data_IF_955727779015
#
_entry.id   IF_955727779015
#
_cell.length_a   1.000
_cell.length_b   1.000
_cell.length_c   1.000
_cell.angle_alpha   90.00
_cell.angle_beta   90.00
_cell.angle_gamma   90.00
#
_symmetry.space_group_name_H-M   'P 1'
#
loop_
_entity.id
_entity.type
_entity.pdbx_description
1 polymer ?
#
# COMPACT_ATOMS: atom_id res chain seq x y z
N UNK A 1 18.48 3.30 -19.34
CA UNK A 1 17.97 4.99 -18.73
C UNK A 1 17.74 5.35 -19.54
N UNK A 2 17.69 5.88 -21.26
CA UNK A 2 17.13 6.34 -22.28
C UNK A 2 16.11 5.90 -22.77
N UNK A 3 16.30 3.96 -22.69
CA UNK A 3 14.85 3.63 -23.24
C UNK A 3 14.12 3.87 -22.39
N UNK A 4 15.09 3.50 -21.18
CA UNK A 4 13.03 3.26 -19.79
C UNK A 4 12.44 4.75 -19.88
N UNK A 5 13.26 5.83 -19.89
CA UNK A 5 12.43 7.17 -19.94
C UNK A 5 11.94 6.90 -21.46
N UNK A 6 12.07 6.58 -22.44
CA UNK A 6 11.46 6.51 -23.66
C UNK A 6 10.31 6.09 -23.68
N UNK A 7 10.04 5.09 -23.04
CA UNK A 7 9.05 3.66 -22.62
C UNK A 7 7.94 4.48 -21.90
N UNK A 8 8.53 4.98 -20.39
CA UNK A 8 7.82 5.82 -19.88
C UNK A 8 7.13 7.21 -20.22
N UNK A 9 7.46 7.59 -21.05
CA UNK A 9 7.21 9.26 -21.93
C UNK A 9 5.89 8.72 -22.80
N UNK A 10 5.54 7.05 -22.62
CA UNK A 10 4.20 7.05 -22.72
C UNK A 10 3.42 6.51 -21.88
N UNK A 11 3.71 7.00 -20.98
CA UNK A 11 2.84 6.01 -19.62
C UNK A 11 2.88 7.31 -18.48
N UNK A 12 3.98 8.33 -18.38
CA UNK A 12 4.01 9.24 -17.52
C UNK A 12 2.99 10.58 -18.16
N UNK A 13 2.05 10.79 -17.10
CA UNK A 13 1.05 11.47 -16.92
C UNK A 13 0.05 11.93 -18.33
N UNK A 14 -0.41 10.95 -18.42
CA UNK A 14 -2.17 11.51 -18.92
C UNK A 14 -2.85 11.03 -17.50
N UNK A 15 -2.90 12.07 -16.56
CA UNK A 15 -4.01 12.04 -15.85
C UNK A 15 -5.46 11.70 -16.46
N UNK A 16 -5.85 10.53 -16.12
CA UNK A 16 -7.70 10.57 -16.86
C UNK A 16 -8.27 11.47 -15.56
N UNK A 17 -8.67 12.59 -16.00
CA UNK A 17 -9.47 13.33 -15.83
C UNK A 17 -11.07 12.73 -16.18
N UNK A 18 -11.31 11.89 -15.48
CA UNK A 18 -12.41 10.56 -15.63
C UNK A 18 -13.74 11.37 -16.05
N UNK A 19 -13.60 12.36 -16.83
CA UNK A 19 -14.80 13.14 -17.46
C UNK A 19 -15.90 12.08 -18.56
N UNK A 20 -17.19 11.58 -17.68
CA UNK A 20 -17.95 10.90 -18.33
C UNK A 20 -19.03 11.59 -19.16
N UNK A 21 -19.11 11.08 -20.04
CA UNK A 21 -20.09 11.57 -21.54
C UNK A 21 -21.27 10.88 -20.60
N UNK A 22 -22.91 11.43 -20.81
CA UNK A 22 -24.21 11.17 -20.61
C UNK A 22 -23.99 9.61 -21.08
N UNK A 23 -24.69 8.59 -20.72
CA UNK A 23 -24.92 7.21 -21.34
C UNK A 23 -23.51 6.48 -21.33
N UNK A 24 -22.32 7.23 -21.30
CA UNK A 24 -20.87 6.35 -20.81
C UNK A 24 -21.31 5.04 -20.22
N UNK A 25 -20.45 4.13 -20.31
CA UNK A 25 -20.32 2.99 -19.37
C UNK A 25 -19.65 2.63 -18.29
N UNK A 26 -19.74 2.75 -17.22
CA UNK A 26 -19.38 2.78 -16.19
C UNK A 26 -19.15 1.31 -15.43
N UNK A 27 -17.71 1.47 -15.26
CA UNK A 27 -17.60 -0.28 -15.06
C UNK A 27 -17.35 -0.46 -13.72
N UNK A 28 -18.05 -1.25 -13.18
CA UNK A 28 -18.02 -1.70 -11.66
C UNK A 28 -17.24 -2.83 -11.43
N UNK A 29 -16.04 -2.88 -10.71
CA UNK A 29 -14.61 -3.79 -10.43
C UNK A 29 -14.85 -4.40 -9.11
N UNK A 30 -14.64 -5.87 -9.13
CA UNK A 30 -14.58 -6.95 -8.49
C UNK A 30 -13.02 -6.74 -7.77
N UNK A 31 -13.22 -6.57 -6.64
CA UNK A 31 -11.64 -7.16 -6.00
C UNK A 31 -11.06 -8.57 -4.83
N UNK A 32 -11.71 -7.84 -3.85
CA UNK A 32 -11.38 -9.00 -3.31
C UNK A 32 -12.46 -9.31 -1.89
N UNK A 33 -12.35 -10.72 -1.27
CA UNK A 33 -13.84 -11.11 -0.06
C UNK A 33 -12.54 -11.41 0.82
N UNK A 34 -12.71 -11.05 1.75
CA UNK A 34 -11.95 -12.15 3.46
C UNK A 34 -12.67 -11.54 4.38
N UNK A 35 -12.33 -12.43 5.68
CA UNK A 35 -12.82 -12.48 6.74
C UNK A 35 -12.81 -11.36 7.46
N UNK A 36 -14.11 -11.03 8.24
CA UNK A 36 -13.79 -9.43 8.73
C UNK A 36 -13.12 -9.36 10.00
N UNK A 37 -12.39 -10.21 11.01
CA UNK A 37 -12.01 -10.65 11.72
C UNK A 37 -10.83 -10.36 11.38
N UNK A 38 -9.79 -11.08 10.72
CA UNK A 38 -8.45 -10.80 9.93
C UNK A 38 -8.27 -10.35 8.26
N UNK A 39 -8.01 -9.09 8.58
CA UNK A 39 -7.87 -8.06 7.38
C UNK A 39 -6.69 -8.27 6.23
N UNK A 40 -5.52 -8.93 7.14
CA UNK A 40 -4.57 -9.36 6.34
C UNK A 40 -4.73 -10.81 5.17
N UNK A 41 -5.80 -11.37 5.55
CA UNK A 41 -6.34 -12.56 4.54
C UNK A 41 -7.31 -11.93 3.53
N UNK A 42 -7.16 -12.05 2.47
CA UNK A 42 -7.92 -11.56 1.04
C UNK A 42 -7.68 -12.93 0.25
N UNK A 43 -8.88 -13.09 -0.70
CA UNK A 43 -9.31 -14.38 -1.68
C UNK A 43 -10.12 -13.39 -2.30
N UNK A 44 -9.77 -13.80 -3.96
CA UNK A 44 -10.16 -13.04 -5.29
C UNK A 44 -11.41 -13.03 -5.04
N UNK A 45 -12.47 -11.91 -5.26
CA UNK A 45 -14.08 -11.98 -5.19
C UNK A 45 -14.68 -13.15 -5.71
N UNK A 46 -14.49 -14.03 -6.61
CA UNK A 46 -15.18 -15.07 -7.34
C UNK A 46 -14.66 -16.52 -7.13
N UNK A 47 -13.71 -16.43 -5.52
CA UNK A 47 -13.45 -17.66 -4.97
C UNK A 47 -14.94 -17.87 -4.59
N UNK A 48 -15.35 -17.09 -4.08
CA UNK A 48 -16.75 -17.45 -3.47
C UNK A 48 -17.91 -17.81 -4.45
N UNK A 49 -18.68 -18.41 -4.73
CA UNK A 49 -19.70 -18.86 -5.50
C UNK A 49 -20.67 -18.04 -5.38
N UNK A 50 -20.61 -16.40 -6.11
CA UNK A 50 -20.81 -15.29 -6.85
C UNK A 50 -20.78 -15.92 -8.18
N UNK A 51 -21.83 -15.27 -8.89
CA UNK A 51 -21.76 -15.17 -10.44
C UNK A 51 -21.67 -14.09 -11.21
N UNK A 52 -21.20 -13.86 -12.47
CA UNK A 52 -20.28 -13.14 -13.19
C UNK A 52 -22.14 -12.30 -14.02
N UNK A 53 -22.19 -10.90 -13.89
CA UNK A 53 -23.37 -10.36 -14.59
C UNK A 53 -23.16 -10.48 -16.07
N UNK A 54 -24.24 -10.33 -16.95
CA UNK A 54 -24.79 -10.95 -18.42
C UNK A 54 -23.58 -10.15 -19.54
N UNK A 55 -22.98 -9.11 -18.63
CA UNK A 55 -21.58 -8.57 -20.19
C UNK A 55 -20.59 -9.30 -20.00
N UNK A 56 -19.65 -9.49 -21.27
CA UNK A 56 -18.84 -10.12 -21.36
C UNK A 56 -17.22 -9.24 -21.65
N UNK A 57 -17.25 -8.03 -22.14
CA UNK A 57 -16.37 -7.19 -22.86
C UNK A 57 -16.55 -5.80 -22.60
N UNK A 58 -15.46 -5.20 -21.76
CA UNK A 58 -15.49 -3.56 -21.64
C UNK A 58 -15.20 -2.93 -22.61
N UNK A 59 -15.46 -1.61 -22.64
CA UNK A 59 -15.06 -1.32 -23.87
C UNK A 59 -13.99 -0.54 -23.79
N UNK A 60 -13.17 -0.03 -22.80
CA UNK A 60 -11.54 -0.17 -22.40
C UNK A 60 -10.93 -0.33 -20.93
N UNK A 61 -10.11 -0.56 -20.45
CA UNK A 61 -9.34 -0.23 -19.21
C UNK A 61 -7.79 -0.96 -19.73
N UNK A 62 -7.23 -0.08 -18.74
CA UNK A 62 -5.52 -0.29 -18.95
C UNK A 62 -5.36 -0.10 -17.22
N UNK A 63 -4.72 -1.67 -16.42
CA UNK A 63 -4.16 -1.68 -15.69
C UNK A 63 -2.81 -0.51 -15.13
N UNK A 64 -2.61 -0.05 -14.57
CA UNK A 64 -1.28 1.18 -14.56
C UNK A 64 -0.30 0.12 -13.23
N UNK A 65 1.09 0.44 -13.98
CA UNK A 65 2.39 -0.47 -12.95
C UNK A 65 2.07 -0.82 -11.84
N UNK A 66 1.56 0.00 -11.01
CA UNK A 66 1.56 0.29 -9.85
C UNK A 66 0.15 -0.85 -9.15
N UNK A 67 -0.45 -0.86 -10.01
CA UNK A 67 -1.44 -2.14 -9.50
C UNK A 67 -1.32 -3.15 -9.98
N UNK A 68 -0.71 -3.58 -10.73
CA UNK A 68 -0.19 -4.96 -10.88
C UNK A 68 0.85 -5.31 -10.63
N UNK A 69 1.93 -4.34 -9.91
CA UNK A 69 2.88 -4.55 -9.43
C UNK A 69 1.97 -5.30 -7.63
N UNK A 70 1.08 -4.15 -6.74
CA UNK A 70 0.59 -5.23 -5.98
C UNK A 70 -0.27 -6.20 -6.09
N UNK A 71 -0.43 -6.73 -6.96
CA UNK A 71 -1.47 -8.17 -7.23
C UNK A 71 -2.83 -7.45 -7.18
N UNK A 72 -3.67 -6.36 -7.54
CA UNK A 72 -4.94 -6.61 -7.48
C UNK A 72 -5.16 -6.42 -8.64
N UNK A 73 -5.64 -7.92 -8.64
CA UNK A 73 -6.57 -8.63 -9.75
C UNK A 73 -7.76 -7.98 -9.85
N UNK A 74 -8.36 -6.99 -10.80
CA UNK A 74 -9.82 -6.48 -11.05
C UNK A 74 -10.42 -7.62 -11.66
N UNK A 75 -11.58 -8.19 -11.15
CA UNK A 75 -12.47 -8.98 -11.90
C UNK A 75 -13.60 -7.72 -12.63
N UNK A 76 -13.84 -7.95 -13.68
CA UNK A 76 -15.64 -7.40 -13.92
C UNK A 76 -16.44 -7.85 -13.63
N UNK A 77 -17.38 -7.31 -13.19
CA UNK A 77 -18.62 -7.78 -12.62
C UNK A 77 -19.70 -8.09 -13.66
N UNK A 78 -19.41 -7.68 -14.41
CA UNK A 78 -20.73 -8.48 -15.90
C UNK A 78 -22.05 -7.16 -15.66
N UNK A 79 -21.95 -6.21 -14.70
CA UNK A 79 -22.74 -5.29 -14.68
C UNK A 79 -23.21 -4.58 -16.01
N UNK A 80 -24.10 -3.86 -16.80
CA UNK A 80 -24.40 -2.98 -17.30
C UNK A 80 -24.53 -1.62 -17.01
N UNK A 81 -24.25 -0.64 -16.48
CA UNK A 81 -24.06 0.75 -15.65
C UNK A 81 -23.96 1.82 -16.52
N UNK A 82 -24.58 2.66 -16.80
CA UNK A 82 -24.52 3.64 -17.49
C UNK A 82 -24.11 5.32 -16.90
N UNK A 83 -23.16 6.20 -17.20
CA UNK A 83 -23.56 7.29 -16.69
C UNK A 83 -25.10 8.09 -16.43
N UNK A 84 -25.34 8.82 -15.49
CA UNK A 84 -26.60 9.20 -15.41
C UNK A 84 -27.81 8.52 -16.07
N UNK A 85 -28.13 7.79 -16.48
CA UNK A 85 -28.86 6.94 -16.65
C UNK A 85 -29.53 6.36 -15.46
N UNK A 86 -31.38 6.25 -15.32
CA UNK A 86 -31.85 6.15 -14.50
C UNK A 86 -32.45 4.42 -15.12
N UNK A 87 -31.24 3.56 -14.85
CA UNK A 87 -31.35 2.42 -15.37
C UNK A 87 -32.12 1.89 -13.84
N UNK A 88 -33.79 1.40 -13.87
CA UNK A 88 -33.91 0.85 -13.04
C UNK A 88 -34.35 1.48 -11.89
N UNK A 89 -35.17 2.93 -11.61
CA UNK A 89 -36.02 3.30 -10.58
C UNK A 89 -37.40 2.41 -10.00
N UNK A 90 -37.82 1.55 -11.27
CA UNK A 90 -38.82 0.90 -11.08
C UNK A 90 -38.82 -0.72 -10.74
N UNK A 91 -37.64 -1.34 -11.09
CA UNK A 91 -37.44 -2.84 -11.24
C UNK A 91 -36.37 -3.37 -10.85
N UNK A 92 -35.90 -3.82 -9.85
CA UNK A 92 -34.25 -4.54 -10.13
C UNK A 92 -33.88 -4.99 -10.64
N UNK A 93 -32.74 -5.03 -11.52
CA UNK A 93 -32.70 -6.33 -12.52
C UNK A 93 -31.90 -6.90 -12.24
N UNK A 94 -32.44 -8.22 -12.67
CA UNK A 94 -31.88 -9.65 -12.31
C UNK A 94 -30.53 -9.89 -13.05
N UNK A 95 -29.43 -9.72 -12.74
CA UNK A 95 -28.03 -9.93 -14.03
C UNK A 95 -27.73 -11.17 -13.61
N UNK A 96 -27.84 -12.20 -12.74
CA UNK A 96 -27.34 -13.44 -12.67
C UNK A 96 -28.73 -14.25 -11.83
N UNK A 97 -28.66 -15.90 -11.87
CA UNK A 97 -29.17 -17.25 -11.19
C UNK A 97 -27.86 -17.44 -10.70
N UNK A 98 -27.87 -17.85 -9.17
CA UNK A 98 -26.98 -19.03 -8.91
C UNK A 98 -27.47 -20.36 -8.29
N UNK A 99 -27.61 -21.43 -9.40
CA UNK A 99 -27.71 -22.72 -8.48
C UNK A 99 -27.11 -23.33 -7.29
N UNK A 100 -27.89 -23.69 -6.48
CA UNK A 100 -27.30 -23.56 -5.25
C UNK A 100 -27.05 -24.95 -5.12
N UNK A 101 -25.64 -25.84 -5.03
CA UNK A 101 -25.15 -27.39 -4.55
C UNK A 101 -25.01 -27.08 -3.14
N UNK A 102 -24.77 -28.14 -2.93
CA UNK A 102 -24.34 -28.61 -1.60
C UNK A 102 -23.06 -27.59 -1.33
N UNK A 103 -21.66 -27.78 -2.23
CA UNK A 103 -20.66 -27.16 -1.91
C UNK A 103 -20.71 -26.06 -1.72
N UNK A 104 -21.24 -25.34 -2.95
CA UNK A 104 -21.44 -23.78 -3.04
C UNK A 104 -22.34 -23.19 -1.86
N UNK A 105 -23.48 -23.80 -1.04
CA UNK A 105 -24.18 -23.76 -0.13
C UNK A 105 -23.12 -23.84 1.21
N UNK A 106 -22.43 -24.59 1.23
CA UNK A 106 -21.61 -24.69 2.24
C UNK A 106 -20.66 -23.83 2.28
N UNK A 107 -19.78 -23.68 1.17
CA UNK A 107 -18.85 -21.99 0.93
C UNK A 107 -19.43 -20.93 1.36
N UNK A 108 -20.81 -20.31 0.91
CA UNK A 108 -21.23 -19.35 1.75
C UNK A 108 -21.64 -18.97 3.15
N UNK A 109 -22.16 -20.45 3.87
CA UNK A 109 -22.42 -20.77 5.43
C UNK A 109 -21.04 -20.41 5.83
N UNK A 110 -19.62 -20.96 5.39
CA UNK A 110 -18.58 -20.74 5.87
C UNK A 110 -18.26 -19.09 5.91
N UNK A 111 -18.27 -18.14 4.84
CA UNK A 111 -18.50 -16.99 4.91
C UNK A 111 -19.04 -16.26 5.34
N UNK A 112 -20.07 -16.55 5.68
CA UNK A 112 -21.42 -16.10 6.63
C UNK A 112 -20.49 -16.42 7.78
N UNK A 113 -20.28 -17.30 8.79
CA UNK A 113 -19.75 -17.81 10.11
C UNK A 113 -18.52 -16.96 10.35
N UNK A 114 -18.22 -16.80 9.69
CA UNK A 114 -16.50 -15.81 9.60
C UNK A 114 -16.85 -14.65 9.28
N UNK A 115 -18.04 -14.11 9.14
CA UNK A 115 -18.41 -12.68 9.07
C UNK A 115 -17.48 -11.56 7.48
N UNK A 116 -17.49 -12.33 6.41
CA UNK A 116 -17.23 -12.34 5.19
C UNK A 116 -17.29 -10.65 4.78
N UNK A 117 -16.25 -9.98 4.69
CA UNK A 117 -16.52 -8.93 3.52
C UNK A 117 -16.43 -8.90 2.32
N UNK A 118 -16.88 -8.34 1.68
CA UNK A 118 -15.77 -7.81 0.07
C UNK A 118 -15.63 -6.24 -0.11
N UNK A 119 -14.29 -6.30 -1.01
CA UNK A 119 -14.34 -4.95 -2.09
C UNK A 119 -14.74 -4.89 -3.29
N UNK A 120 -15.55 -3.92 -3.68
CA UNK A 120 -15.29 -3.37 -5.15
C UNK A 120 -14.85 -2.03 -5.59
N UNK A 121 -15.24 -1.61 -6.89
CA UNK A 121 -14.32 -0.37 -6.99
C UNK A 121 -15.47 0.13 -8.27
N UNK A 122 -15.45 1.33 -8.36
CA UNK A 122 -16.27 2.32 -8.94
C UNK A 122 -15.52 3.84 -8.96
N UNK A 123 -14.70 3.13 -10.59
CA UNK A 123 -13.83 5.14 -10.79
C UNK A 123 -13.19 5.17 -9.35
N UNK A 124 -12.19 4.44 -9.27
CA UNK A 124 -11.63 4.36 -7.91
C UNK A 124 -11.81 4.59 -6.35
N UNK A 125 -13.27 4.48 -6.29
CA UNK A 125 -13.88 4.82 -5.24
C UNK A 125 -14.05 3.12 -4.57
N UNK A 126 -13.71 3.01 -3.23
CA UNK A 126 -13.83 1.84 -2.90
C UNK A 126 -15.61 1.66 -2.15
N UNK A 127 -15.52 0.47 -2.64
CA UNK A 127 -17.29 -0.10 -1.90
C UNK A 127 -16.82 -1.57 -1.00
N UNK A 128 -17.41 -1.56 0.41
CA UNK A 128 -17.05 -2.60 1.30
C UNK A 128 -18.59 -2.94 1.21
N UNK A 129 -19.05 -4.14 0.92
CA UNK A 129 -20.29 -4.87 1.12
C UNK A 129 -19.71 -6.44 2.43
N UNK A 130 -21.28 -6.67 2.80
CA UNK A 130 -21.12 -7.97 4.15
C UNK A 130 -21.32 -9.54 2.82
N UNK A 131 -21.45 -10.50 3.00
CA UNK A 131 -21.87 -11.73 2.12
C UNK A 131 -23.10 -12.16 2.43
N UNK A 132 -23.37 -11.99 3.80
CA UNK A 132 -24.68 -12.61 4.54
C UNK A 132 -24.78 -12.14 5.75
N UNK A 133 -25.53 -12.72 6.29
CA UNK A 133 -26.05 -12.44 8.18
C UNK A 133 -26.48 -13.98 8.41
N UNK A 134 -26.10 -14.25 9.85
CA UNK A 134 -26.66 -15.40 10.14
C UNK A 134 -27.90 -15.10 10.90
N UNK A 135 -29.01 -15.70 11.16
CA UNK A 135 -29.82 -15.72 12.48
C UNK A 135 -29.40 -14.96 14.00
N UNK A 136 -30.71 -14.56 14.56
CA UNK A 136 -30.11 -13.99 15.89
C UNK A 136 -30.21 -15.56 16.92
N UNK A 137 -30.55 -16.54 16.47
CA UNK A 137 -29.80 -17.89 16.99
C UNK A 137 -29.24 -18.46 16.44
N UNK A 138 -28.21 -18.08 15.04
CA UNK A 138 -27.07 -18.71 14.33
C UNK A 138 -27.29 -20.26 14.13
N UNK A 139 -29.01 -20.35 13.66
CA UNK A 139 -29.11 -21.83 13.21
C UNK A 139 -29.21 -21.93 11.59
N UNK A 140 -29.78 -21.03 11.18
CA UNK A 140 -30.03 -20.42 9.76
C UNK A 140 -29.15 -19.47 9.27
N UNK A 141 -28.48 -19.49 7.95
CA UNK A 141 -28.57 -18.62 7.12
C UNK A 141 -28.44 -17.81 5.99
N UNK A 142 -28.32 -16.70 5.63
CA UNK A 142 -29.06 -15.61 4.86
C UNK A 142 -28.34 -15.01 3.67
N UNK A 143 -28.05 -14.99 2.90
CA UNK A 143 -27.20 -14.59 1.69
C UNK A 143 -28.59 -12.96 1.37
N UNK A 144 -27.65 -11.86 0.83
CA UNK A 144 -28.07 -11.00 0.31
C UNK A 144 -27.65 -10.48 -0.96
N UNK A 145 -29.19 -10.82 -1.88
CA UNK A 145 -29.07 -11.09 -3.26
C UNK A 145 -29.58 -10.06 -3.85
N UNK A 146 -29.89 -8.47 -3.36
CA UNK A 146 -30.24 -7.39 -3.52
C UNK A 146 -29.06 -6.56 -3.96
N UNK A 147 -28.36 -5.66 -4.46
CA UNK A 147 -27.07 -4.86 -4.27
C UNK A 147 -28.17 -3.36 -4.86
N UNK A 148 -28.34 -2.42 -3.98
CA UNK A 148 -28.40 -1.20 -4.49
C UNK A 148 -27.20 -0.29 -4.14
N UNK A 149 -27.04 0.33 -5.25
CA UNK A 149 -25.98 1.29 -5.60
C UNK A 149 -26.57 2.55 -5.57
N UNK A 150 -26.17 3.71 -4.86
CA UNK A 150 -26.54 4.85 -4.73
C UNK A 150 -24.89 5.37 -5.05
N UNK A 151 -25.17 6.56 -6.04
CA UNK A 151 -23.86 6.86 -7.04
C UNK A 151 -24.02 8.47 -7.57
N UNK A 152 -23.16 8.89 -6.73
CA UNK A 152 -23.30 10.89 -6.37
C UNK A 152 -22.37 11.00 -7.75
N UNK A 153 -23.31 12.16 -8.27
CA UNK A 153 -22.30 12.53 -9.19
C UNK A 153 -22.31 14.19 -9.26
N UNK A 154 -21.13 14.93 -9.74
CA UNK A 154 -21.00 16.15 -9.49
C UNK A 154 -20.77 16.92 -11.22
N UNK A 155 -21.41 17.60 -11.87
CA UNK A 155 -21.44 17.51 -13.11
C UNK A 155 -21.33 16.38 -14.29
N UNK A 156 -19.53 15.75 -14.57
CA UNK A 156 -19.79 14.83 -15.38
C UNK A 156 -18.66 14.27 -14.89
N UNK A 157 -18.38 14.37 -13.35
CA UNK A 157 -17.52 13.40 -12.22
C UNK A 157 -18.33 12.20 -11.36
N UNK A 158 -18.13 11.89 -11.18
CA UNK A 158 -18.38 10.47 -10.03
C UNK A 158 -18.06 10.93 -8.69
N UNK A 159 -18.18 11.05 -7.53
CA UNK A 159 -17.65 11.71 -6.70
C UNK A 159 -18.28 11.13 -4.93
N UNK A 160 -19.36 10.08 -5.16
CA UNK A 160 -19.16 9.18 -4.01
C UNK A 160 -20.27 7.61 -4.34
N UNK A 161 -20.43 7.02 -3.85
CA UNK A 161 -20.86 5.84 -3.87
C UNK A 161 -20.87 5.21 -2.61
N UNK A 162 -22.45 4.80 -2.62
CA UNK A 162 -22.95 3.92 -1.37
C UNK A 162 -23.89 2.50 -2.15
N UNK A 163 -23.54 1.72 -1.06
CA UNK A 163 -23.44 0.41 -1.69
C UNK A 163 -24.82 -0.06 -0.42
N UNK A 164 -26.60 -0.17 -0.59
CA UNK A 164 -27.02 -0.83 0.55
C UNK A 164 -27.33 -2.13 -0.08
N UNK A 165 -26.93 -3.46 0.71
CA UNK A 165 -27.95 -4.81 0.63
C UNK A 165 -28.69 -5.14 1.27
N UNK A 166 -29.67 -5.57 0.61
CA UNK A 166 -31.13 -5.82 0.93
C UNK A 166 -31.63 -7.56 0.14
N UNK A 167 -32.84 -7.67 0.89
CA UNK A 167 -33.10 -9.11 0.28
C UNK A 167 -32.82 -10.31 0.68
N UNK A 168 -32.65 -10.37 1.67
CA UNK A 168 -31.98 -11.72 2.49
C UNK A 168 -32.73 -12.89 1.77
N UNK A 169 -31.87 -13.82 1.45
CA UNK A 169 -32.60 -15.47 0.87
C UNK A 169 -32.14 -16.28 1.77
N UNK A 170 -32.74 -17.54 2.29
CA UNK A 170 -32.13 -18.63 3.20
C UNK A 170 -31.65 -19.64 2.49
N UNK A 171 -30.02 -19.81 2.80
CA UNK A 171 -29.55 -20.89 1.97
C UNK A 171 -30.11 -22.15 2.26
N UNK A 172 -30.82 -23.02 1.24
CA UNK A 172 -31.08 -23.93 1.22
C UNK A 172 -30.93 -24.73 0.12
N UNK A 173 -29.99 -25.81 0.26
CA UNK A 173 -29.14 -26.99 -0.51
C UNK A 173 -30.40 -27.11 -2.06
N UNK A 174 -29.94 -27.27 -3.14
CA UNK A 174 -30.54 -27.59 -4.41
C UNK A 174 -31.75 -26.12 -4.79
N UNK A 175 -31.33 -25.05 -4.35
CA UNK A 175 -32.62 -23.59 -4.31
C UNK A 175 -31.46 -23.13 -5.50
N UNK A 176 -32.31 -22.45 -5.97
CA UNK A 176 -31.90 -21.09 -7.29
C UNK A 176 -32.08 -19.84 -6.63
N UNK A 177 -30.56 -19.42 -6.77
CA UNK A 177 -31.00 -17.71 -6.16
C UNK A 177 -30.35 -16.30 -7.20
N UNK A 178 -31.49 -15.62 -7.52
CA UNK A 178 -31.71 -14.39 -8.10
C UNK A 178 -30.63 -13.53 -7.44
N UNK A 179 -30.20 -13.37 -8.01
CA UNK A 179 -29.07 -11.74 -7.55
C UNK A 179 -29.21 -10.94 -8.59
N UNK A 180 -30.02 -9.30 -8.10
CA UNK A 180 -30.36 -8.61 -8.66
C UNK A 180 -29.63 -7.49 -8.02
N UNK A 181 -29.49 -6.41 -8.64
CA UNK A 181 -29.38 -5.04 -8.52
C UNK A 181 -29.98 -3.41 -8.97
N UNK A 182 -29.68 -2.60 -7.99
CA UNK A 182 -30.09 -1.30 -9.04
C UNK A 182 -29.09 -0.37 -8.68
N UNK A 183 -29.51 0.59 -9.72
CA UNK A 183 -28.71 2.05 -9.56
C UNK A 183 -29.75 3.35 -9.79
N UNK A 184 -29.21 3.86 -8.75
CA UNK A 184 -29.41 5.37 -8.25
C UNK A 184 -28.67 6.38 -8.71
N UNK A 185 -28.61 7.41 -9.39
CA UNK A 185 -28.22 8.40 -9.30
C UNK A 185 -28.25 9.86 -8.74
N UNK A 186 -27.38 10.17 -7.54
CA UNK A 186 -27.93 11.25 -6.88
C UNK A 186 -26.85 12.52 -7.44
N UNK A 187 -27.50 13.97 -7.52
CA UNK A 187 -26.47 15.26 -7.71
C UNK A 187 -26.28 15.24 -6.49
N UNK A 188 -24.80 15.43 -6.22
CA UNK A 188 -24.04 15.68 -4.76
C UNK A 188 -23.18 17.03 -5.55
N UNK A 189 -22.74 18.10 -4.33
CA UNK A 189 -22.15 19.33 -4.03
C UNK A 189 -20.99 18.72 -3.93
N UNK A 190 -20.76 17.65 -3.36
CA UNK A 190 -18.67 17.29 -3.17
C UNK A 190 -18.46 17.47 -4.46
N UNK A 191 -17.22 18.37 -4.51
CA UNK A 191 -15.89 18.29 -5.45
C UNK A 191 -15.05 17.34 -5.77
N UNK A 192 -14.59 17.20 -6.79
CA UNK A 192 -14.05 16.26 -7.51
C UNK A 192 -12.67 15.67 -6.40
N UNK A 193 -11.98 17.02 -5.75
CA UNK A 193 -10.55 16.83 -5.15
C UNK A 193 -11.28 15.84 -3.83
N UNK A 194 -12.54 16.55 -3.31
CA UNK A 194 -12.82 15.87 -1.65
C UNK A 194 -13.19 14.49 -1.90
N UNK A 195 -13.91 14.13 -2.88
CA UNK A 195 -14.24 12.63 -3.12
C UNK A 195 -13.92 11.67 -2.27
N UNK A 196 -12.69 11.44 -1.75
CA UNK A 196 -12.34 10.59 -0.84
C UNK A 196 -12.11 10.78 0.73
N UNK A 197 -12.34 12.35 0.86
CA UNK A 197 -12.57 12.97 2.30
C UNK A 197 -13.32 12.21 2.97
N UNK A 198 -14.58 11.39 2.72
CA UNK A 198 -15.09 10.13 3.67
C UNK A 198 -14.68 9.05 3.93
N UNK A 199 -13.60 8.66 2.66
CA UNK A 199 -12.94 7.43 3.50
C UNK A 199 -11.99 7.68 4.15
N UNK A 200 -11.07 8.60 4.65
CA UNK A 200 -9.90 8.99 5.06
C UNK A 200 -10.53 9.94 6.65
N UNK A 201 -12.02 9.61 6.46
CA UNK A 201 -12.62 10.28 8.04
C UNK A 201 -12.53 8.94 8.81
N UNK A 202 -12.06 8.83 10.04
CA UNK A 202 -12.17 7.64 10.81
C UNK A 202 -13.31 7.22 11.84
N UNK A 203 -14.38 7.85 11.35
CA UNK A 203 -15.84 8.04 11.88
C UNK A 203 -16.22 6.75 10.50
N UNK A 204 -16.29 6.83 9.48
CA UNK A 204 -16.56 6.29 8.48
C UNK A 204 -16.22 4.80 9.01
N UNK A 205 -15.21 4.29 9.63
CA UNK A 205 -15.04 2.77 10.21
C UNK A 205 -15.88 2.67 11.56
N UNK A 206 -16.25 3.62 12.22
CA UNK A 206 -16.88 3.53 13.29
C UNK A 206 -17.81 4.34 13.88
N UNK A 207 -19.23 3.47 12.87
CA UNK A 207 -21.08 4.40 13.07
C UNK A 207 -21.67 3.28 14.52
N UNK A 208 -21.14 4.12 15.30
CA UNK A 208 -22.56 4.42 16.26
C UNK A 208 -22.25 5.30 17.31
N UNK A 209 -21.36 5.60 17.90
CA UNK A 209 -20.53 5.95 19.01
C UNK A 209 -19.82 7.19 19.24
N UNK A 210 -19.53 7.55 17.67
CA UNK A 210 -18.52 8.45 17.41
C UNK A 210 -18.08 9.91 17.84
N UNK A 211 -18.97 10.69 17.99
CA UNK A 211 -19.23 12.36 18.41
C UNK A 211 -18.59 12.74 19.72
N UNK A 212 -19.31 11.54 20.96
CA UNK A 212 -18.19 12.03 21.88
C UNK A 212 -16.79 11.58 22.00
N UNK A 213 -16.85 10.31 21.36
CA UNK A 213 -15.27 9.29 21.47
C UNK A 213 -14.79 10.34 20.68
N UNK A 214 -14.93 10.92 19.75
CA UNK A 214 -14.05 11.05 18.51
C UNK A 214 -13.04 12.57 19.25
N UNK A 215 -13.92 13.47 19.61
CA UNK A 215 -13.06 14.57 20.48
C UNK A 215 -11.91 14.07 21.93
N UNK A 216 -12.26 13.16 21.96
CA UNK A 216 -11.72 12.28 23.19
C UNK A 216 -10.34 11.41 22.65
N UNK A 217 -10.71 11.14 21.73
CA UNK A 217 -9.55 9.88 20.79
C UNK A 217 -8.38 10.94 19.89
N UNK A 218 -9.09 12.63 19.69
CA UNK A 218 -8.09 13.49 18.90
C UNK A 218 -7.32 13.73 20.45
N UNK A 219 -7.45 13.87 21.41
CA UNK A 219 -6.43 14.44 22.44
C UNK A 219 -5.78 13.11 22.91
N UNK A 220 -6.11 11.95 23.02
CA UNK A 220 -5.32 10.71 23.43
C UNK A 220 -4.31 10.67 22.18
N UNK A 221 -4.69 10.48 20.80
CA UNK A 221 -3.76 10.56 19.58
C UNK A 221 -2.81 11.39 19.92
N UNK A 222 -3.07 12.62 20.40
CA UNK A 222 -1.77 14.03 20.56
C UNK A 222 -1.30 13.65 21.35
N UNK A 223 -2.00 13.17 22.52
CA UNK A 223 -1.14 12.66 23.64
C UNK A 223 -0.05 11.61 23.66
N UNK A 224 -0.30 10.66 22.78
CA UNK A 224 0.19 9.54 22.20
C UNK A 224 1.95 9.97 21.71
N UNK A 225 1.57 10.58 20.78
CA UNK A 225 2.63 11.37 19.93
C UNK A 225 3.24 12.20 20.69
N UNK A 226 3.35 13.82 21.58
CA UNK A 226 3.70 14.09 22.59
C UNK A 226 4.21 13.08 23.63
N UNK A 227 3.95 11.90 24.15
CA UNK A 227 4.57 11.02 25.36
C UNK A 227 5.99 10.78 24.43
N UNK A 228 5.43 10.02 23.43
CA UNK A 228 6.54 9.06 22.41
C UNK A 228 8.07 9.87 22.18
N UNK A 229 7.55 11.68 21.68
CA UNK A 229 8.33 12.70 21.17
C UNK A 229 9.52 12.75 22.43
N UNK A 230 8.88 13.54 23.61
CA UNK A 230 9.25 13.95 24.52
C UNK A 230 10.22 12.32 25.14
N UNK A 231 9.50 11.59 25.38
CA UNK A 231 10.73 10.19 25.52
C UNK A 231 12.06 10.06 24.68
N UNK A 232 11.93 10.47 23.53
CA UNK A 232 13.22 10.52 22.72
C UNK A 232 14.06 11.68 22.93
N UNK A 233 13.28 12.70 23.29
CA UNK A 233 13.98 14.08 23.18
C UNK A 233 14.44 13.69 24.84
N UNK A 234 14.33 13.37 26.06
CA UNK A 234 14.51 13.23 26.95
C UNK A 234 15.51 12.00 27.10
N UNK A 235 15.51 10.94 26.59
CA UNK A 235 16.89 9.77 25.91
C UNK A 235 17.75 10.38 25.15
N UNK A 236 17.65 11.56 24.16
CA UNK A 236 18.69 11.88 23.53
C UNK A 236 19.56 12.69 24.47
N UNK A 237 19.05 13.45 25.29
CA UNK A 237 19.43 14.44 26.27
C UNK A 237 20.26 13.80 27.21
N UNK A 238 19.93 13.38 27.64
CA UNK A 238 20.71 12.04 28.60
C UNK A 238 22.04 11.46 28.07
N UNK A 239 21.31 11.23 26.85
CA UNK A 239 22.64 10.34 26.15
C UNK A 239 23.82 11.26 25.59
N UNK A 240 23.61 12.39 25.12
CA UNK A 240 24.03 13.96 24.54
C UNK A 240 24.65 14.26 26.15
N UNK A 241 24.06 14.37 27.31
CA UNK A 241 24.84 14.96 28.35
C UNK A 241 25.47 13.59 28.95
N UNK A 242 25.33 12.50 28.95
CA UNK A 242 26.61 11.51 29.45
C UNK A 242 27.83 11.26 28.88
N UNK A 243 27.38 11.53 27.24
CA UNK A 243 28.80 11.55 26.61
C UNK A 243 29.52 12.95 25.65
N UNK A 244 28.57 14.05 26.60
CA UNK A 244 29.09 15.31 26.30
C UNK A 244 30.43 15.53 27.97
N UNK A 245 29.76 14.96 29.07
CA UNK A 245 30.34 14.69 30.12
C UNK A 245 31.77 13.61 30.24
N UNK A 246 31.66 12.77 29.77
CA UNK A 246 32.80 12.02 29.53
C UNK A 246 33.39 12.38 28.43
N UNK A 247 33.33 13.32 27.56
CA UNK A 247 34.08 13.49 26.65
C UNK A 247 34.81 15.18 26.92
N UNK A 248 34.00 15.91 27.89
CA UNK A 248 34.74 16.85 28.60
C UNK A 248 35.70 16.22 29.74
N UNK A 249 35.39 15.26 30.22
CA UNK A 249 36.08 14.63 31.44
C UNK A 249 37.72 14.20 30.55
N UNK A 250 37.50 13.23 29.62
CA UNK A 250 38.61 12.56 28.70
C UNK A 250 39.54 13.75 28.13
N UNK A 251 38.96 15.00 27.63
CA UNK A 251 39.60 15.99 27.04
C UNK A 251 39.75 16.84 27.85
N UNK A 252 39.74 17.04 29.64
CA UNK A 252 40.32 17.60 30.36
C UNK A 252 41.88 16.56 30.78
N UNK A 253 41.30 15.61 30.65
CA UNK A 253 42.84 14.50 31.68
C UNK A 253 43.63 15.23 30.52
N UNK A 254 43.33 14.94 28.91
CA UNK A 254 44.73 14.91 27.90
C UNK A 254 45.32 16.04 28.40
N UNK A 255 44.46 17.30 28.32
CA UNK A 255 45.02 18.80 28.40
C UNK A 255 46.22 19.12 29.54
N UNK A 256 45.84 18.22 30.43
CA UNK A 256 46.30 17.85 32.08
C UNK A 256 47.59 17.28 31.63
N UNK A 257 47.70 15.95 30.32
CA UNK A 257 48.94 15.20 30.49
C UNK A 257 49.83 15.67 29.24
N UNK A 258 49.10 16.70 28.47
CA UNK A 258 50.36 17.76 27.57
C UNK A 258 51.20 18.98 28.41
N UNK A 259 50.36 19.12 29.88
CA UNK A 259 51.28 20.18 30.83
C UNK A 259 52.14 19.23 31.71
N UNK A 260 52.54 18.24 31.59
CA UNK A 260 53.39 17.29 32.46
C UNK A 260 54.92 17.43 31.58
N UNK A 261 55.76 17.67 32.25
CA UNK A 261 57.21 17.67 31.51
C UNK A 261 57.44 16.72 30.61
N UNK A 262 58.57 17.11 29.94
CA UNK A 262 58.86 15.98 28.94
C UNK A 262 59.75 15.36 28.88
N UNK A 263 60.03 14.84 30.26
CA UNK A 263 60.46 13.49 30.86
C UNK A 263 59.69 12.55 31.22
N UNK A 264 58.38 12.21 31.48
CA UNK A 264 57.57 11.21 31.42
C UNK A 264 56.72 11.07 30.17
N UNK A 265 57.00 11.45 28.86
CA UNK A 265 56.35 12.06 27.76
C UNK A 265 56.73 10.89 26.57
N UNK A 266 58.10 10.15 27.52
CA UNK A 266 58.42 8.86 26.60
C UNK A 266 58.16 7.66 27.25
N UNK A 267 57.78 6.93 27.99
CA UNK A 267 57.15 6.28 28.54
C UNK A 267 55.41 6.06 28.44
N UNK A 268 54.81 6.85 28.18
CA UNK A 268 53.14 6.75 28.45
C UNK A 268 52.88 6.64 26.98
N UNK A 269 52.07 5.26 26.67
CA UNK A 269 51.57 4.46 25.55
C UNK A 269 50.47 5.34 25.42
N UNK A 270 50.46 5.67 23.98
CA UNK A 270 49.42 6.65 23.56
C UNK A 270 48.30 5.98 23.75
N UNK A 271 47.63 6.07 24.94
CA UNK A 271 46.38 5.17 24.91
C UNK A 271 45.15 5.90 24.41
N UNK A 272 44.35 4.98 23.95
CA UNK A 272 42.66 5.26 23.37
C UNK A 272 42.55 5.79 22.06
N UNK A 273 41.62 6.72 22.07
CA UNK A 273 41.43 6.85 20.63
C UNK A 273 42.32 7.61 19.75
N UNK A 274 43.76 7.94 20.14
CA UNK A 274 44.83 8.19 19.45
C UNK A 274 45.30 7.15 19.03
N UNK A 275 45.68 6.17 19.21
CA UNK A 275 45.65 4.69 18.77
C UNK A 275 44.56 4.00 17.78
N UNK A 276 43.77 4.44 17.86
CA UNK A 276 42.28 3.68 16.84
C UNK A 276 42.31 5.18 15.79
N UNK A 277 42.62 6.02 15.92
CA UNK A 277 42.17 7.34 15.06
C UNK A 277 42.53 6.95 13.50
N UNK A 278 43.70 5.73 13.39
CA UNK A 278 44.39 5.70 12.01
C UNK A 278 43.81 4.33 11.92
N UNK A 279 43.23 3.38 12.80
CA UNK A 279 42.44 2.55 12.36
C UNK A 279 41.14 2.69 11.84
N UNK A 280 40.60 3.44 11.78
CA UNK A 280 39.17 3.89 11.94
C UNK A 280 39.29 4.21 10.23
N UNK A 281 40.18 4.54 9.39
CA UNK A 281 40.55 4.77 8.45
C UNK A 281 40.95 3.17 7.29
N UNK A 282 41.25 2.31 8.27
CA UNK A 282 41.25 1.09 7.73
C UNK A 282 40.41 0.45 6.93
N UNK A 283 40.62 -0.32 5.58
CA UNK A 283 40.07 -0.51 4.37
C UNK A 283 39.36 -2.26 5.51
N UNK A 284 37.74 -1.87 5.30
CA UNK A 284 37.25 -3.23 5.57
C UNK A 284 37.55 -4.73 5.01
N UNK A 285 37.46 -5.39 5.45
CA UNK A 285 37.90 -7.18 5.13
C UNK A 285 36.84 -7.28 3.48
N UNK A 286 35.84 -6.10 4.20
CA UNK A 286 34.57 -6.57 2.26
C UNK A 286 34.43 -5.27 1.79
N UNK A 287 35.48 -4.41 1.23
CA UNK A 287 35.03 -2.90 0.88
C UNK A 287 33.63 -2.85 0.20
N UNK A 288 33.93 -3.76 -0.83
CA UNK A 288 32.72 -3.70 -2.06
C UNK A 288 31.31 -3.69 -1.44
N UNK A 289 31.27 -4.62 -0.32
CA UNK A 289 29.87 -4.90 -0.09
C UNK A 289 29.30 -3.98 0.70
N UNK A 290 30.58 -3.12 1.95
CA UNK A 290 30.22 -2.59 2.84
C UNK A 290 30.20 -0.84 2.05
N UNK A 291 30.84 -0.48 1.10
CA UNK A 291 30.60 0.88 0.95
C UNK A 291 29.51 0.50 -0.79
N UNK A 292 28.96 -0.59 -0.92
CA UNK A 292 27.46 -0.82 -1.89
C UNK A 292 26.32 -0.82 -0.89
N UNK A 293 26.35 -1.65 0.24
CA UNK A 293 25.57 -1.17 1.22
C UNK A 293 25.04 0.15 2.32
N UNK A 294 26.51 1.15 2.07
CA UNK A 294 26.44 2.20 2.49
C UNK A 294 25.91 3.22 1.50
N UNK A 295 26.09 3.23 -0.01
CA UNK A 295 25.93 3.63 -1.02
C UNK A 295 24.28 3.66 -1.09
N UNK A 296 23.64 2.53 -1.21
CA UNK A 296 22.15 2.04 -1.14
C UNK A 296 21.38 3.10 -0.38
N UNK A 297 22.06 2.68 1.66
CA UNK A 297 21.39 3.11 2.88
C UNK A 297 21.10 4.50 2.34
N UNK A 298 22.39 5.05 1.77
CA UNK A 298 21.66 7.05 1.67
C UNK A 298 20.59 6.99 0.63
N UNK A 299 20.98 6.20 -0.54
CA UNK A 299 19.52 6.19 -1.48
C UNK A 299 18.52 6.03 -0.87
N UNK A 300 18.17 5.10 -0.44
CA UNK A 300 16.93 4.74 0.05
C UNK A 300 16.19 5.68 1.69
N UNK A 301 17.42 6.31 2.10
CA UNK A 301 17.22 7.35 2.79
C UNK A 301 16.37 8.56 2.20
N UNK A 302 17.25 9.04 1.30
CA UNK A 302 16.72 10.38 -0.10
C UNK A 302 15.41 9.66 -0.63
N UNK A 303 15.76 8.66 -1.22
CA UNK A 303 14.27 8.66 -1.90
C UNK A 303 13.06 8.61 -0.97
N UNK A 304 13.06 7.89 0.72
CA UNK A 304 12.12 8.15 1.54
C UNK A 304 11.78 9.34 1.86
N UNK A 305 12.59 10.53 1.93
CA UNK A 305 12.70 12.00 2.43
C UNK A 305 11.53 12.15 1.42
N UNK A 306 11.84 12.58 -0.10
CA UNK A 306 11.62 12.69 -1.30
C UNK A 306 9.85 12.35 -1.62
N UNK A 307 9.73 11.07 -1.60
CA UNK A 307 8.48 10.50 -1.11
C UNK A 307 7.68 10.88 0.03
N UNK A 308 8.27 11.16 0.78
CA UNK A 308 7.46 11.83 1.90
C UNK A 308 7.26 12.83 2.04
N UNK A 309 7.99 14.03 1.44
CA UNK A 309 7.89 15.62 0.88
C UNK A 309 6.25 15.33 -0.49
N UNK A 310 7.12 14.31 -1.53
CA UNK A 310 5.95 14.66 -2.42
C UNK A 310 4.11 14.18 -2.16
N UNK A 311 4.30 12.99 -0.87
CA UNK A 311 3.30 12.95 -0.41
C UNK A 311 2.23 13.79 0.77
N UNK A 312 2.63 14.70 0.45
CA UNK A 312 2.42 15.65 1.81
C UNK A 312 2.33 16.94 0.30
N UNK A 313 2.63 17.51 -1.00
CA UNK A 313 2.16 18.03 -1.69
C UNK A 313 1.32 17.73 -2.25
N UNK A 314 1.72 16.61 -2.97
CA UNK A 314 0.32 15.79 -4.01
C UNK A 314 -0.72 14.52 -3.04
N UNK A 315 -2.36 14.44 -3.58
CA UNK A 315 -3.07 14.20 -3.10
C UNK A 315 -2.72 12.58 -3.97
N UNK A 316 -1.61 11.66 -3.37
CA UNK A 316 -0.98 10.65 -4.03
C UNK A 316 -2.03 9.08 -3.93
N UNK A 317 -2.76 9.41 -2.91
CA UNK A 317 -3.51 8.78 -2.30
C UNK A 317 -4.70 8.13 -3.31
N UNK A 318 -5.22 9.20 -4.12
CA UNK A 318 -6.35 9.63 -4.43
C UNK A 318 -6.66 8.36 -5.64
N UNK A 319 -5.24 8.07 -6.23
CA UNK A 319 -4.97 6.99 -7.36
C UNK A 319 -4.54 5.46 -7.28
N UNK A 320 -5.09 4.24 -7.75
CA UNK A 320 -4.02 3.18 -6.57
C UNK A 320 -2.95 2.98 -7.25
N UNK A 321 -2.06 2.36 -7.02
CA UNK A 321 -0.74 2.29 -6.79
C UNK A 321 0.58 3.94 -7.71
N UNK A 322 -0.27 4.68 -7.49
CA UNK A 322 0.54 5.91 -7.64
C UNK A 322 1.64 6.64 -6.44
N UNK A 323 1.50 6.10 -4.95
CA UNK A 323 2.71 5.78 -4.87
C UNK A 323 3.60 5.34 -4.75
N UNK A 324 3.27 4.00 -5.12
CA UNK A 324 4.43 2.81 -5.71
C UNK A 324 5.22 3.38 -6.69
N UNK A 325 4.43 3.71 -7.78
CA UNK A 325 4.98 3.71 -9.56
C UNK A 325 5.21 5.27 -8.75
N UNK A 326 5.58 6.42 -7.99
CA UNK A 326 6.58 7.28 -7.78
C UNK A 326 7.16 7.15 -6.73
N UNK A 327 7.16 6.37 -6.20
CA UNK A 327 8.52 5.39 -5.20
C UNK A 327 9.43 4.95 -6.43
N UNK A 328 9.00 4.14 -7.15
CA UNK A 328 9.86 3.09 -8.15
C UNK A 328 10.83 4.30 -9.11
N UNK A 329 10.06 5.30 -9.34
CA UNK A 329 10.50 6.38 -10.36
C UNK A 329 11.72 7.68 -9.48
N UNK A 330 11.09 7.63 -8.29
CA UNK A 330 12.12 8.32 -7.22
C UNK A 330 13.35 8.30 -6.95
N UNK A 331 13.56 6.44 -6.82
CA UNK A 331 14.43 5.67 -6.75
C UNK A 331 15.39 5.12 -7.81
N UNK A 332 15.07 5.18 -9.09
CA UNK A 332 15.58 5.49 -10.07
C UNK A 332 16.46 6.82 -10.99
N UNK A 333 16.01 8.03 -10.21
CA UNK A 333 16.05 9.35 -10.60
C UNK A 333 17.12 9.86 -9.33
N UNK A 334 17.11 8.92 -8.40
CA UNK A 334 18.11 8.97 -6.64
C UNK A 334 19.48 7.86 -7.20
N UNK A 335 19.45 7.02 -8.25
CA UNK A 335 20.45 6.08 -8.47
C UNK A 335 22.34 7.12 -8.46
N UNK A 336 22.02 8.18 -8.85
CA UNK A 336 23.45 9.12 -8.81
C UNK A 336 23.74 9.64 -7.11
N UNK A 337 22.66 9.06 -6.56
CA UNK A 337 23.09 9.71 -4.95
C UNK A 337 24.08 8.08 -4.48
N UNK A 338 23.66 6.98 -4.71
CA UNK A 338 24.10 5.79 -4.03
C UNK A 338 25.56 5.32 -5.24
N UNK A 339 26.05 5.95 -6.07
CA UNK A 339 26.75 6.19 -7.01
C UNK A 339 27.79 6.90 -6.19
N UNK A 340 27.42 7.77 -6.17
CA UNK A 340 28.33 9.09 -5.37
C UNK A 340 28.93 8.42 -3.56
N UNK A 341 27.90 8.05 -3.10
CA UNK A 341 27.95 7.56 -1.55
C UNK A 341 28.80 6.58 -1.44
N UNK A 342 28.50 5.31 -2.21
CA UNK A 342 28.79 4.26 -2.58
C UNK A 342 30.45 3.49 -2.88
N UNK A 343 30.61 4.79 -3.99
CA UNK A 343 31.85 4.92 -5.14
C UNK A 343 32.66 5.36 -4.39
N UNK A 344 32.54 7.12 -3.80
CA UNK A 344 33.34 7.90 -3.18
C UNK A 344 34.31 7.25 -2.00
N UNK A 345 33.40 6.16 -1.47
CA UNK A 345 33.55 5.25 0.10
C UNK A 345 34.79 3.73 -0.32
N UNK A 346 34.09 3.47 -1.25
CA UNK A 346 35.13 2.23 -2.51
C UNK A 346 36.42 2.68 -2.65
N UNK A 347 36.62 4.42 -3.28
CA UNK A 347 37.67 4.82 -3.22
C UNK A 347 38.50 4.93 -2.65
N UNK A 348 38.12 5.79 -0.84
CA UNK A 348 38.56 5.88 -0.50
C UNK A 348 39.16 4.72 0.57
N UNK A 349 38.41 3.39 0.53
CA UNK A 349 39.48 2.18 1.03
C UNK A 349 40.32 1.76 0.32
N UNK A 350 40.54 2.53 -1.67
CA UNK A 350 41.98 1.47 -1.56
C UNK A 350 41.12 0.94 -3.15
N UNK A 351 39.68 0.77 -3.03
CA UNK A 351 39.21 -0.23 -4.08
C UNK A 351 39.28 0.14 -5.20
N UNK A 352 40.17 -0.63 -6.51
CA UNK A 352 40.28 -0.36 -7.62
C UNK A 352 39.17 -0.61 -9.30
N UNK A 353 38.39 -1.86 -8.37
CA UNK A 353 37.13 -2.11 -9.43
C UNK A 353 35.89 -1.51 -8.63
N UNK A 354 35.76 0.07 -9.21
CA UNK A 354 34.47 0.56 -9.01
C UNK A 354 33.38 0.18 -10.52
N UNK A 355 33.70 -0.72 -11.69
CA UNK A 355 32.48 -0.71 -12.05
C UNK A 355 32.10 -1.99 -11.56
N UNK A 356 32.73 -2.90 -10.82
CA UNK A 356 31.88 -3.75 -9.90
C UNK A 356 31.02 -3.32 -8.69
N UNK A 357 31.85 -2.47 -8.23
CA UNK A 357 30.97 -1.84 -7.08
C UNK A 357 29.83 -1.26 -7.43
N UNK A 358 29.42 -0.66 -8.73
CA UNK A 358 28.52 0.12 -9.21
C UNK A 358 27.46 -1.13 -9.41
N UNK A 359 28.03 -2.14 -10.13
CA UNK A 359 26.75 -3.25 -10.30
C UNK A 359 26.23 -3.97 -8.95
N UNK A 360 27.31 -3.85 -7.87
CA UNK A 360 26.82 -4.35 -7.14
C UNK A 360 25.98 -3.52 -6.34
N UNK A 361 26.39 -2.22 -6.28
CA UNK A 361 25.44 -1.26 -5.55
C UNK A 361 23.93 -0.94 -6.10
N UNK A 362 24.01 -1.24 -7.55
CA UNK A 362 22.89 -1.39 -8.08
C UNK A 362 21.63 -2.19 -8.12
N UNK A 363 21.98 -3.78 -8.05
CA UNK A 363 21.57 -4.52 -8.11
C UNK A 363 21.23 -5.24 -6.39
N UNK A 364 22.55 -5.29 -5.23
CA UNK A 364 21.64 -5.96 -4.44
C UNK A 364 20.75 -5.96 -3.76
N UNK A 365 20.10 -4.12 -3.65
CA UNK A 365 18.95 -4.11 -2.66
C UNK A 365 17.47 -4.60 -3.70
N UNK A 366 17.57 -4.36 -5.10
CA UNK A 366 16.66 -4.75 -5.63
C UNK A 366 16.21 -6.21 -5.87
N UNK A 367 17.99 -7.00 -6.18
CA UNK A 367 17.51 -8.29 -6.48
C UNK A 367 16.97 -9.22 -5.07
N UNK A 368 17.64 -8.63 -3.59
CA UNK A 368 16.89 -8.88 -2.50
C UNK A 368 15.38 -8.87 -1.81
N UNK A 369 15.60 -7.79 -2.65
CA UNK A 369 13.63 -7.33 -2.24
C UNK A 369 13.19 -8.40 -2.90
N UNK A 370 14.00 -8.56 -4.85
CA UNK A 370 12.65 -8.94 -5.66
C UNK A 370 12.69 -10.94 -5.30
N UNK A 371 13.81 -11.31 -4.77
CA UNK A 371 13.79 -12.68 -4.03
C UNK A 371 13.26 -12.53 -3.24
N UNK A 372 12.92 -11.66 -1.98
CA UNK A 372 11.85 -11.83 -1.00
C UNK A 372 10.11 -12.00 -1.43
N UNK A 373 10.59 -10.93 -2.38
CA UNK A 373 8.57 -11.10 -2.59
C UNK A 373 8.51 -12.32 -3.51
N UNK A 374 9.25 -12.74 -4.68
CA UNK A 374 9.08 -14.03 -5.45
C UNK A 374 9.21 -15.04 -3.98
N UNK A 375 9.66 -15.42 -3.47
CA UNK A 375 9.00 -16.48 -2.14
C UNK A 375 8.28 -16.45 -1.43
N UNK A 376 7.38 -15.21 -1.02
CA UNK A 376 6.60 -14.45 -0.67
C UNK A 376 5.43 -15.17 -1.81
N UNK A 377 5.28 -14.95 -2.71
CA UNK A 377 4.00 -14.65 -3.80
C UNK A 377 4.39 -16.11 -4.07
N UNK A 378 5.00 -16.84 -4.09
CA UNK A 378 5.08 -18.33 -3.99
C UNK A 378 4.17 -18.84 -3.05
N UNK A 379 4.32 -18.74 -1.55
CA UNK A 379 3.56 -19.11 -0.77
C UNK A 379 2.26 -18.37 -0.83
N UNK A 380 2.00 -17.31 -0.85
CA UNK A 380 0.69 -16.69 -1.49
C UNK A 380 -0.72 -17.02 -2.79
N UNK A 381 0.36 -17.38 -3.44
CA UNK A 381 -0.45 -18.94 -4.80
C UNK A 381 -0.50 -20.16 -4.25
N UNK A 382 -0.02 -20.97 -3.05
CA UNK A 382 -0.54 -21.94 -2.55
C UNK A 382 -1.69 -21.70 -1.78
N UNK A 383 -1.99 -20.65 -1.31
CA UNK A 383 -3.02 -20.19 -0.53
C UNK A 383 -3.83 -19.62 -1.29
N UNK A 384 -4.22 -19.39 -2.75
CA UNK A 384 -5.14 -18.87 -3.46
C UNK A 384 -5.26 -17.22 -3.16
N UNK A 385 -3.82 -17.07 -2.22
CA UNK A 385 -4.47 -15.13 -1.28
C UNK A 385 -4.83 -14.16 -3.14
N UNK A 386 -5.43 -13.45 -2.75
CA UNK A 386 -5.65 -12.22 -3.58
C UNK A 386 -4.86 -11.57 -4.36
N UNK A 387 -3.90 -11.27 -3.48
CA UNK A 387 -2.59 -10.28 -3.76
C UNK A 387 -1.16 -11.30 -4.53
N UNK A 388 -1.49 -12.91 -4.82
CA UNK A 388 -1.45 -13.39 -5.62
C UNK A 388 -0.70 -13.08 -6.58
N UNK A 389 0.78 -12.93 -7.36
CA UNK A 389 0.32 -12.19 -8.50
C UNK A 389 1.08 -13.25 -9.51
N UNK A 390 0.37 -13.44 -10.42
CA UNK A 390 0.14 -14.62 -11.38
C UNK A 390 1.72 -14.74 -12.08
N UNK A 391 2.11 -16.02 -12.42
CA UNK A 391 3.86 -16.38 -12.72
C UNK A 391 3.77 -15.10 -14.17
N UNK A 392 2.43 -15.89 -15.30
CA UNK A 392 2.89 -14.65 -16.48
C UNK A 392 2.71 -13.49 -16.14
N UNK A 393 2.08 -12.85 -15.18
CA UNK A 393 2.65 -11.33 -15.19
C UNK A 393 3.81 -10.93 -14.38
N UNK A 394 4.65 -11.59 -13.95
CA UNK A 394 5.88 -11.79 -13.20
C UNK A 394 6.57 -11.52 -14.49
N UNK A 395 6.63 -12.82 -15.17
CA UNK A 395 7.16 -12.55 -16.51
C UNK A 395 7.65 -11.57 -17.26
N UNK A 396 6.15 -11.25 -18.14
CA UNK A 396 5.90 -9.86 -18.61
C UNK A 396 6.53 -8.50 -18.25
N UNK A 397 6.77 -8.88 -16.92
CA UNK A 397 6.73 -7.24 -15.88
C UNK A 397 8.63 -7.51 -16.06
N UNK A 398 9.25 -8.83 -15.73
CA UNK A 398 10.29 -8.72 -16.09
C UNK A 398 11.41 -8.97 -17.12
N UNK A 399 11.13 -8.81 -18.06
CA UNK A 399 11.41 -9.12 -19.57
C UNK A 399 11.12 -7.88 -20.22
#
# INVERSE_FOLDING_TARGET
MAWVMSYMNKETCVIFEDEYQDKEEVVLWMNTVGPYHNRQETYKYFSLPFCVGSKKSISHYHETLGEALQGVELEFSGLDIKFKVRANDVMPATYCEIDLDKEKRDAFVYAIKNHYWYQMYIDDLPIWGIVGEADENGEDYYLWTYKKLEIGFNGNRIVDVNLTSEGKVKLVPNTKIQMSYSVKWKKSDVKFEDRFDKYLDPSFFQHRDADEKMRRDKGIHWFSIFNSFMMVIFLVGLVSMILMRTLRKDYARYSKEEEMDDMDRDLGDEYGWKQVHGDVFRPSSHPLLFSSLIGSGCQIFAVSLIVIIVAMIEDLYTERGSMLSTAIFVYAATSPVNGYFGGSLYARQGGRRWIKQMFIGAFLIPAMVCGTAFFINFIAIYYHASRAIPFGTMVSKLV
#
